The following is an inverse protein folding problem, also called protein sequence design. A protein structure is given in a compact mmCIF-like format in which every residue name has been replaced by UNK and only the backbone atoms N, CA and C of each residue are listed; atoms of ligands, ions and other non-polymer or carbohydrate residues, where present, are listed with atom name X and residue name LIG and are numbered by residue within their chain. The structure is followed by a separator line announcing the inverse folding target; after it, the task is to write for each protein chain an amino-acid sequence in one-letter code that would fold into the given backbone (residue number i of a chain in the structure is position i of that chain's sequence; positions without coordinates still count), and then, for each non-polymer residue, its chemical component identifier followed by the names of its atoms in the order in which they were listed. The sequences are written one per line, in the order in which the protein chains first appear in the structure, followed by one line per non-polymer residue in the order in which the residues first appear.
data_IF_888558584213
#
_entry.id   IF_888558584213
#
_cell.length_a   1.000
_cell.length_b   1.000
_cell.length_c   1.000
_cell.angle_alpha   90.00
_cell.angle_beta   90.00
_cell.angle_gamma   90.00
#
_symmetry.space_group_name_H-M   'P 1'
#
loop_
_entity.id
_entity.type
_entity.pdbx_description
1 polymer ?
#
# COMPACT_ATOMS: atom_id res chain seq x y z
N UNK A 1 -4.28 79.39 -28.19
CA UNK A 1 -4.58 77.81 -28.49
C UNK A 1 -3.77 76.96 -27.09
N UNK A 2 -4.39 76.57 -25.96
CA UNK A 2 -3.40 75.95 -24.94
C UNK A 2 -3.83 74.60 -25.00
N UNK A 3 -2.70 73.85 -24.77
CA UNK A 3 -2.30 72.56 -25.02
C UNK A 3 -3.24 71.39 -23.38
N UNK A 4 -4.17 70.46 -23.91
CA UNK A 4 -4.53 69.82 -23.21
C UNK A 4 -3.15 68.62 -22.30
N UNK A 5 -3.02 67.95 -21.29
CA UNK A 5 -3.47 67.70 -20.32
C UNK A 5 -3.47 66.97 -19.31
N UNK A 6 -3.81 67.65 -18.26
CA UNK A 6 -3.56 66.87 -16.55
C UNK A 6 -4.25 65.52 -16.91
N UNK A 7 -3.72 64.46 -16.18
CA UNK A 7 -4.02 63.23 -15.85
C UNK A 7 -5.15 63.22 -14.58
N UNK A 8 -6.02 62.85 -14.05
CA UNK A 8 -6.79 62.31 -12.97
C UNK A 8 -7.37 61.10 -13.32
N UNK A 9 -6.86 59.76 -12.73
CA UNK A 9 -7.74 58.62 -12.81
C UNK A 9 -8.68 58.85 -12.11
N UNK A 10 -9.47 58.10 -12.46
CA UNK A 10 -10.82 57.88 -11.69
C UNK A 10 -10.80 56.75 -10.53
N UNK A 11 -11.07 56.33 -9.34
CA UNK A 11 -11.15 55.10 -8.83
C UNK A 11 -12.43 54.77 -9.01
N UNK A 12 -12.81 53.53 -9.43
CA UNK A 12 -13.87 52.61 -9.48
C UNK A 12 -13.98 52.33 -8.12
N UNK A 13 -15.00 52.45 -7.81
CA UNK A 13 -15.17 51.41 -6.14
C UNK A 13 -16.36 50.41 -6.32
N UNK A 14 -16.19 49.62 -5.62
CA UNK A 14 -16.99 48.08 -5.41
C UNK A 14 -18.71 48.22 -6.07
N UNK A 15 -18.96 49.64 -5.45
CA UNK A 15 -20.61 49.73 -5.26
C UNK A 15 -20.94 50.43 -6.71
N UNK A 16 -20.46 50.13 -7.41
CA UNK A 16 -21.00 50.54 -9.31
C UNK A 16 -20.98 49.76 -9.98
N UNK A 17 -20.75 47.96 -9.74
CA UNK A 17 -20.54 47.15 -10.26
C UNK A 17 -22.22 45.67 -9.85
N UNK A 18 -22.85 46.84 -8.96
CA UNK A 18 -24.23 45.44 -8.40
C UNK A 18 -25.53 46.55 -9.47
N UNK A 19 -25.49 47.54 -9.90
CA UNK A 19 -26.13 48.20 -10.43
C UNK A 19 -26.58 48.01 -11.81
N UNK A 20 -26.47 46.90 -12.83
CA UNK A 20 -27.00 46.77 -14.19
C UNK A 20 -26.18 45.19 -14.47
N UNK A 21 -27.44 44.38 -14.53
CA UNK A 21 -27.45 43.41 -15.35
C UNK A 21 -28.55 42.14 -14.70
N UNK A 22 -29.47 42.93 -14.00
CA UNK A 22 -30.88 42.11 -13.81
C UNK A 22 -31.73 41.82 -15.31
N UNK A 23 -31.94 40.26 -15.07
CA UNK A 23 -33.09 39.89 -16.36
C UNK A 23 -32.13 39.43 -17.68
N UNK A 24 -31.77 38.16 -17.92
CA UNK A 24 -31.83 37.64 -18.80
C UNK A 24 -32.23 35.98 -18.21
N UNK A 25 -33.09 35.63 -17.46
CA UNK A 25 -33.18 34.43 -16.70
C UNK A 25 -33.82 33.56 -17.91
N UNK A 26 -32.92 32.95 -18.18
CA UNK A 26 -33.50 31.78 -18.83
C UNK A 26 -33.34 30.57 -17.83
N UNK A 27 -34.62 30.29 -18.04
CA UNK A 27 -34.86 28.84 -16.60
C UNK A 27 -33.82 28.00 -17.14
N UNK A 28 -32.96 28.14 -17.47
CA UNK A 28 -32.03 26.71 -17.63
C UNK A 28 -32.62 25.78 -16.16
N UNK A 29 -33.10 24.58 -16.57
CA UNK A 29 -33.23 23.51 -16.11
C UNK A 29 -31.67 22.82 -15.77
N UNK A 30 -31.05 23.21 -14.57
CA UNK A 30 -29.57 22.75 -14.38
C UNK A 30 -29.97 21.61 -14.07
N UNK A 31 -29.52 19.85 -14.25
CA UNK A 31 -30.08 19.17 -13.58
C UNK A 31 -29.81 18.71 -12.03
N UNK A 32 -30.47 18.40 -11.41
CA UNK A 32 -29.74 18.20 -10.13
C UNK A 32 -28.37 17.29 -10.02
N UNK A 33 -28.19 16.80 -10.49
CA UNK A 33 -26.71 16.44 -10.75
C UNK A 33 -25.68 17.35 -11.02
N UNK A 34 -26.19 18.62 -11.27
CA UNK A 34 -24.89 19.87 -11.72
C UNK A 34 -24.56 20.27 -10.55
N UNK A 35 -25.98 21.04 -9.70
CA UNK A 35 -25.79 21.59 -8.43
C UNK A 35 -25.37 20.84 -6.99
N UNK A 36 -25.54 19.44 -6.97
CA UNK A 36 -25.38 18.93 -5.94
C UNK A 36 -26.82 18.81 -4.48
N UNK A 37 -27.58 18.54 -5.00
CA UNK A 37 -28.74 18.25 -4.40
C UNK A 37 -28.69 17.74 -2.94
N UNK A 38 -29.48 17.63 -1.95
CA UNK A 38 -29.10 16.97 -0.34
C UNK A 38 -28.96 15.63 -0.27
N UNK A 39 -27.94 15.11 -0.61
CA UNK A 39 -27.30 13.93 -0.10
C UNK A 39 -26.18 13.53 -1.71
N UNK A 40 -26.51 14.61 -2.85
CA UNK A 40 -25.21 14.38 -3.33
C UNK A 40 -24.58 15.48 -3.96
N UNK A 41 -22.79 14.70 -3.86
CA UNK A 41 -21.67 15.70 -3.89
C UNK A 41 -21.77 16.05 -5.98
N UNK A 42 -22.14 17.62 -5.99
CA UNK A 42 -21.89 17.87 -7.47
C UNK A 42 -20.76 17.21 -7.67
N UNK A 43 -20.55 16.82 -9.42
CA UNK A 43 -19.79 16.39 -10.10
C UNK A 43 -18.16 17.54 -9.75
N UNK A 44 -18.10 18.40 -9.98
CA UNK A 44 -17.28 19.64 -9.81
C UNK A 44 -16.50 19.52 -8.50
N UNK A 45 -17.15 18.54 -7.23
CA UNK A 45 -16.70 18.07 -6.03
C UNK A 45 -16.11 17.09 -5.70
N UNK A 46 -16.39 16.31 -7.21
CA UNK A 46 -15.54 14.67 -7.33
C UNK A 46 -14.57 14.46 -8.03
N UNK A 47 -13.22 13.66 -7.19
CA UNK A 47 -12.48 13.26 -8.01
C UNK A 47 -12.43 12.47 -9.43
N UNK A 48 -11.87 13.46 -10.64
CA UNK A 48 -11.09 12.36 -11.41
C UNK A 48 -10.02 11.21 -11.53
N UNK A 49 -10.38 10.30 -11.18
CA UNK A 49 -9.81 8.81 -11.25
C UNK A 49 -9.16 8.05 -12.14
N UNK A 50 -8.34 7.37 -12.47
CA UNK A 50 -8.00 6.26 -13.30
C UNK A 50 -7.84 5.37 -12.28
N UNK A 51 -7.31 3.74 -13.09
CA UNK A 51 -7.47 2.95 -11.97
C UNK A 51 -6.61 1.99 -12.82
N UNK A 52 -5.12 1.27 -12.55
CA UNK A 52 -4.32 0.32 -12.99
C UNK A 52 -3.88 -1.09 -12.63
N UNK A 53 -4.77 -1.86 -13.35
CA UNK A 53 -4.69 -3.51 -12.80
C UNK A 53 -6.01 -3.48 -12.23
N UNK A 54 -7.04 -3.99 -13.01
CA UNK A 54 -8.02 -3.82 -12.74
C UNK A 54 -9.42 -5.45 -12.26
N UNK A 55 -8.58 -6.13 -12.62
CA UNK A 55 -8.99 -7.60 -11.98
C UNK A 55 -8.82 -7.97 -10.72
N UNK A 56 -9.36 -9.29 -10.29
CA UNK A 56 -9.28 -9.77 -8.96
C UNK A 56 -9.04 -8.05 -7.97
N UNK A 57 -8.45 -8.30 -6.84
CA UNK A 57 -8.39 -7.30 -6.02
C UNK A 57 -8.38 -5.91 -6.50
N UNK A 58 -7.63 -5.61 -7.38
CA UNK A 58 -8.02 -4.45 -8.63
C UNK A 58 -9.67 -3.94 -9.30
N UNK A 59 -10.29 -4.70 -8.90
CA UNK A 59 -12.04 -4.76 -9.08
C UNK A 59 -12.32 -3.83 -7.93
N UNK A 60 -12.34 -4.91 -6.72
CA UNK A 60 -12.53 -4.29 -5.03
C UNK A 60 -12.00 -2.44 -5.40
N UNK A 61 -10.79 -2.25 -5.83
CA UNK A 61 -10.30 -1.34 -5.35
C UNK A 61 -11.35 -0.17 -6.74
N UNK A 62 -11.09 -0.18 -7.53
CA UNK A 62 -12.31 0.36 -8.58
C UNK A 62 -13.51 0.84 -8.02
N UNK A 63 -14.31 -0.15 -7.74
CA UNK A 63 -15.40 -0.17 -6.57
C UNK A 63 -15.35 0.53 -5.61
N UNK A 64 -14.22 0.44 -4.82
CA UNK A 64 -14.36 1.58 -3.55
C UNK A 64 -14.16 2.71 -3.71
N UNK A 65 -13.62 3.27 -4.77
CA UNK A 65 -13.82 4.38 -5.78
C UNK A 65 -15.26 5.16 -6.34
N UNK A 66 -15.98 4.31 -6.48
CA UNK A 66 -16.90 4.36 -7.77
C UNK A 66 -17.94 5.88 -7.47
N UNK A 67 -17.94 6.17 -5.95
CA UNK A 67 -18.76 7.80 -5.42
C UNK A 67 -18.06 8.74 -6.64
N UNK A 68 -16.54 8.21 -6.70
CA UNK A 68 -15.98 9.90 -7.62
C UNK A 68 -15.83 9.11 -9.01
N UNK A 69 -15.57 10.30 -9.77
CA UNK A 69 -15.15 10.08 -11.72
C UNK A 69 -14.37 8.88 -11.27
N UNK A 70 -14.38 7.70 -12.39
CA UNK A 70 -13.67 7.15 -13.14
C UNK A 70 -13.49 6.75 -14.66
N UNK A 71 -12.25 8.18 -14.62
CA UNK A 71 -11.88 8.52 -16.02
C UNK A 71 -11.82 7.27 -17.22
N UNK A 72 -10.72 6.20 -16.40
CA UNK A 72 -10.19 5.60 -17.15
C UNK A 72 -9.64 4.21 -16.57
N UNK A 73 -9.73 3.02 -17.25
CA UNK A 73 -8.94 1.66 -16.46
C UNK A 73 -8.60 1.16 -17.36
N UNK A 74 -6.73 0.34 -16.88
CA UNK A 74 -6.02 -0.07 -17.56
C UNK A 74 -5.51 -1.58 -17.27
N UNK A 75 -5.83 -2.50 -18.10
CA UNK A 75 -5.27 -3.66 -17.91
C UNK A 75 -4.72 -4.97 -19.09
N UNK A 76 -3.48 -5.15 -18.73
CA UNK A 76 -2.53 -5.92 -19.44
C UNK A 76 -3.97 -7.30 -20.16
N UNK A 77 -4.85 -7.23 -19.10
CA UNK A 77 -5.37 -8.79 -19.27
C UNK A 77 -7.32 -8.63 -19.35
N UNK A 78 -7.45 -8.47 -20.56
CA UNK A 78 -8.82 -8.02 -21.11
C UNK A 78 -10.00 -9.13 -20.54
N UNK A 79 -9.81 -10.54 -19.99
CA UNK A 79 -9.99 -11.55 -19.96
C UNK A 79 -10.44 -11.61 -18.12
N UNK A 80 -8.98 -10.92 -17.53
CA UNK A 80 -9.28 -10.76 -16.05
C UNK A 80 -9.74 -9.56 -15.84
N UNK A 81 -10.04 -8.76 -16.67
CA UNK A 81 -10.49 -7.40 -16.16
C UNK A 81 -11.99 -7.08 -16.83
N UNK A 82 -12.26 -8.21 -17.17
CA UNK A 82 -13.64 -8.17 -17.93
C UNK A 82 -14.74 -7.62 -16.81
N UNK A 83 -14.91 -7.88 -15.81
CA UNK A 83 -15.73 -7.19 -14.76
C UNK A 83 -15.78 -5.88 -14.56
N UNK A 84 -14.60 -5.07 -14.77
CA UNK A 84 -14.49 -3.89 -14.01
C UNK A 84 -14.70 -3.26 -15.61
N UNK A 85 -14.47 -3.75 -16.85
CA UNK A 85 -14.73 -3.13 -17.96
C UNK A 85 -16.37 -3.44 -18.65
N UNK A 86 -16.75 -4.20 -18.13
CA UNK A 86 -18.58 -4.49 -18.30
C UNK A 86 -19.10 -3.22 -17.17
N UNK A 87 -18.76 -3.45 -15.70
CA UNK A 87 -19.13 -2.54 -15.26
C UNK A 87 -18.52 -0.54 -15.00
N UNK A 88 -17.67 -0.55 -15.60
CA UNK A 88 -17.56 0.48 -16.15
C UNK A 88 -17.08 0.66 -17.09
N UNK A 89 -18.46 0.46 -18.41
CA UNK A 89 -18.25 0.36 -19.37
C UNK A 89 -18.27 2.17 -20.06
N UNK A 90 -18.22 3.15 -19.89
CA UNK A 90 -18.10 4.62 -20.04
C UNK A 90 -16.73 4.49 -19.97
N UNK A 91 -16.18 4.06 -19.03
CA UNK A 91 -14.56 4.72 -18.81
C UNK A 91 -13.97 4.49 -20.20
N UNK A 92 -12.52 4.85 -20.21
CA UNK A 92 -11.70 4.70 -20.99
C UNK A 92 -10.77 3.55 -21.04
N UNK A 93 -10.82 2.43 -21.56
CA UNK A 93 -9.91 1.40 -21.69
C UNK A 93 -8.63 1.24 -21.92
N UNK A 94 -7.66 1.36 -21.09
CA UNK A 94 -6.33 1.05 -21.76
C UNK A 94 -5.74 -0.20 -21.52
N UNK A 95 -4.51 -0.85 -21.77
CA UNK A 95 -3.87 -1.62 -21.76
C UNK A 95 -2.67 -1.34 -21.29
N UNK A 96 -1.74 -0.14 -21.44
CA UNK A 96 -0.63 0.37 -21.15
C UNK A 96 -0.98 1.60 -20.67
N UNK A 97 -0.17 1.61 -18.81
CA UNK A 97 -0.75 2.49 -18.53
C UNK A 97 0.14 3.50 -18.93
N UNK A 98 1.28 3.60 -19.28
CA UNK A 98 2.10 4.71 -19.69
C UNK A 98 1.31 5.91 -20.31
N UNK A 99 1.08 5.09 -21.44
CA UNK A 99 0.26 5.17 -22.68
C UNK A 99 -1.34 6.47 -21.95
N UNK A 100 -1.58 5.79 -20.97
CA UNK A 100 -2.57 5.98 -20.96
C UNK A 100 -2.40 7.23 -19.86
N UNK A 101 -1.68 7.66 -19.01
CA UNK A 101 -1.13 8.24 -17.78
C UNK A 101 -0.56 9.82 -18.96
N UNK A 102 -0.22 9.49 -19.89
CA UNK A 102 0.59 10.58 -21.01
C UNK A 102 -1.00 11.24 -21.32
N UNK A 103 -1.74 10.51 -22.09
CA UNK A 103 -3.39 11.14 -22.97
C UNK A 103 -4.15 11.89 -21.56
N UNK A 104 -4.10 10.96 -20.39
CA UNK A 104 -5.16 11.57 -19.40
C UNK A 104 -4.12 12.51 -17.95
N UNK A 105 -3.05 13.06 -18.17
CA UNK A 105 -2.75 13.53 -17.48
C UNK A 105 -3.40 15.00 -17.34
N UNK A 106 -3.74 15.76 -18.41
CA UNK A 106 -4.62 17.17 -17.95
C UNK A 106 -6.19 16.92 -17.69
N UNK A 107 -6.75 15.28 -17.22
CA UNK A 107 -7.97 15.28 -16.90
C UNK A 107 -8.53 14.09 -15.72
N UNK A 108 -7.17 13.94 -14.85
CA UNK A 108 -6.81 13.55 -13.92
C UNK A 108 -6.15 13.91 -12.24
N UNK A 109 -7.28 13.66 -11.67
CA UNK A 109 -6.85 14.30 -10.13
C UNK A 109 -5.70 13.15 -9.38
N UNK A 110 -6.26 11.62 -9.55
CA UNK A 110 -5.74 11.02 -8.67
C UNK A 110 -5.28 9.34 -9.39
N UNK A 111 -4.61 8.51 -8.75
CA UNK A 111 -4.10 7.46 -9.79
C UNK A 111 -4.57 6.15 -8.34
N UNK A 112 -5.11 5.15 -9.12
CA UNK A 112 -5.47 3.65 -8.24
C UNK A 112 -4.43 2.78 -8.62
N UNK A 113 -3.59 1.97 -7.95
CA UNK A 113 -2.69 1.30 -8.55
C UNK A 113 -2.76 -0.51 -7.80
N UNK A 114 -3.12 -1.00 -8.36
CA UNK A 114 -3.37 -3.02 -7.80
C UNK A 114 -3.19 -3.46 -9.10
N UNK A 115 -1.17 -3.88 -9.58
CA UNK A 115 -0.85 -4.39 -10.44
C UNK A 115 -0.22 -5.37 -9.34
N UNK A 116 0.44 -6.04 -10.29
CA UNK A 116 1.85 -7.34 -9.36
C UNK A 116 2.45 -6.41 -8.83
N UNK A 117 3.41 -6.14 -7.67
CA UNK A 117 4.25 -5.92 -6.83
C UNK A 117 5.38 -5.22 -7.82
N UNK A 118 5.88 -5.78 -8.63
CA UNK A 118 7.01 -5.39 -9.40
C UNK A 118 6.43 -4.09 -10.42
N UNK A 119 5.47 -3.86 -10.65
CA UNK A 119 4.45 -2.57 -11.20
C UNK A 119 3.98 -1.83 -10.33
N UNK A 120 4.06 -1.97 -9.25
CA UNK A 120 3.65 -1.30 -8.28
C UNK A 120 4.15 0.36 -8.03
N UNK A 121 5.72 0.38 -7.94
CA UNK A 121 5.95 1.79 -7.40
C UNK A 121 6.43 2.42 -8.80
N UNK A 122 6.64 1.61 -10.13
CA UNK A 122 6.76 2.26 -11.38
C UNK A 122 5.52 3.46 -11.85
N UNK A 123 4.72 2.77 -11.91
CA UNK A 123 3.04 3.57 -12.07
C UNK A 123 3.01 4.82 -10.87
N UNK A 124 3.35 4.11 -9.49
CA UNK A 124 3.25 5.11 -8.56
C UNK A 124 3.73 6.19 -8.56
N UNK A 125 5.15 6.31 -9.09
CA UNK A 125 6.37 7.36 -9.30
C UNK A 125 6.02 7.84 -10.47
N UNK A 126 5.85 7.40 -11.77
CA UNK A 126 5.16 8.79 -12.47
C UNK A 126 4.40 8.90 -12.44
N UNK A 127 2.84 8.86 -11.75
CA UNK A 127 1.57 9.54 -11.12
C UNK A 127 2.16 10.57 -10.41
N UNK A 128 3.26 10.12 -9.19
CA UNK A 128 3.08 11.43 -8.36
C UNK A 128 3.87 12.73 -9.13
N UNK A 129 5.11 11.73 -9.70
CA UNK A 129 6.13 12.84 -10.73
C UNK A 129 4.86 14.33 -11.72
N UNK A 130 3.85 12.96 -11.93
CA UNK A 130 2.89 14.08 -12.64
C UNK A 130 1.75 14.94 -11.55
N UNK A 131 2.53 15.41 -10.23
CA UNK A 131 1.55 16.26 -9.32
C UNK A 131 0.30 15.07 -9.08
N UNK A 132 -0.12 13.72 -9.50
CA UNK A 132 -1.17 12.94 -9.10
C UNK A 132 -1.04 12.41 -7.65
N UNK A 133 -1.65 12.10 -6.87
CA UNK A 133 -2.53 11.46 -5.89
C UNK A 133 -2.46 10.29 -6.12
N UNK A 134 -1.75 9.06 -5.54
CA UNK A 134 -1.52 7.84 -5.73
C UNK A 134 -1.99 7.18 -4.06
N UNK A 135 -2.93 6.23 -4.78
CA UNK A 135 -3.26 4.85 -3.71
C UNK A 135 -2.83 3.50 -4.54
N UNK A 136 -2.04 3.01 -3.88
CA UNK A 136 -1.17 1.88 -3.87
C UNK A 136 -1.71 0.57 -3.23
N UNK A 137 -1.93 -0.62 -4.23
CA UNK A 137 -2.19 -2.03 -2.99
C UNK A 137 -0.67 -2.15 -2.48
N UNK A 138 -0.71 -2.98 -1.62
CA UNK A 138 0.11 -3.88 -0.52
C UNK A 138 0.74 -4.76 -1.59
N UNK A 139 2.12 -5.33 -1.26
CA UNK A 139 3.26 -4.64 -0.07
C UNK A 139 3.01 -3.03 -1.44
N UNK A 140 3.59 -2.34 -0.52
CA UNK A 140 3.90 -1.01 -1.58
C UNK A 140 4.97 -0.88 -2.73
N UNK A 141 6.43 -2.21 -2.78
CA UNK A 141 6.75 -2.06 -4.19
C UNK A 141 7.30 -3.75 -3.98
N UNK A 142 8.01 -3.91 -4.75
CA UNK A 142 8.94 -5.46 -4.99
C UNK A 142 9.93 -5.50 -3.98
N UNK A 143 10.85 -4.06 -4.21
CA UNK A 143 12.49 -3.80 -3.57
C UNK A 143 12.68 -2.51 -3.04
N UNK A 144 13.31 -2.30 -1.83
CA UNK A 144 13.76 -1.59 -0.83
C UNK A 144 13.77 -0.39 -1.79
N UNK A 145 14.92 -0.36 -2.75
CA UNK A 145 15.30 1.17 -3.55
C UNK A 145 14.27 1.32 -3.69
N UNK A 146 13.31 0.87 -5.03
CA UNK A 146 12.46 1.45 -5.16
C UNK A 146 11.50 2.20 -4.40
N UNK A 147 11.01 1.39 -3.15
CA UNK A 147 9.93 1.47 -1.89
C UNK A 147 10.39 2.92 -1.70
N UNK A 148 12.17 3.27 -1.31
CA UNK A 148 12.32 4.68 -0.59
C UNK A 148 12.68 5.51 -1.37
N UNK A 149 12.64 4.98 -3.08
CA UNK A 149 12.38 6.30 -3.80
C UNK A 149 10.51 6.57 -4.23
N UNK A 150 9.69 6.12 -3.93
CA UNK A 150 8.52 6.19 -3.91
C UNK A 150 8.46 7.14 -2.68
N UNK A 151 8.73 7.17 -1.29
CA UNK A 151 8.46 7.93 0.04
C UNK A 151 9.14 9.14 0.16
N UNK A 152 10.34 9.22 -0.77
CA UNK A 152 10.91 10.56 -1.44
C UNK A 152 10.29 11.75 -2.32
N UNK A 153 9.52 11.03 -3.57
CA UNK A 153 9.17 11.83 -4.32
C UNK A 153 7.93 11.53 -4.00
N UNK A 154 6.96 11.46 -3.01
CA UNK A 154 5.21 11.37 -2.41
C UNK A 154 6.08 12.99 -1.69
N UNK A 155 7.21 12.90 -0.65
CA UNK A 155 7.38 14.18 0.16
C UNK A 155 7.83 15.28 -0.51
N UNK A 156 8.43 14.77 -1.78
CA UNK A 156 8.97 16.43 -2.50
C UNK A 156 8.00 16.48 -3.18
N UNK A 157 6.69 16.01 -4.01
CA UNK A 157 5.64 16.27 -4.47
C UNK A 157 4.56 16.96 -3.73
N UNK A 158 4.65 16.37 -2.68
CA UNK A 158 3.86 17.14 -1.52
C UNK A 158 2.09 15.68 -1.87
N UNK A 159 1.99 15.31 -2.66
CA UNK A 159 0.70 14.82 -3.27
C UNK A 159 0.47 13.64 -1.86
N UNK A 160 -0.94 13.46 -1.65
CA UNK A 160 -1.63 12.86 -0.73
C UNK A 160 -1.40 10.94 -1.57
N UNK A 161 -0.97 10.42 -0.69
CA UNK A 161 -0.89 8.78 -1.03
C UNK A 161 -1.55 8.36 0.39
N UNK A 162 -1.95 6.75 -0.11
CA UNK A 162 -1.88 5.65 0.60
C UNK A 162 -2.16 4.48 -0.01
N UNK A 163 -1.31 3.47 1.10
CA UNK A 163 -0.98 1.98 0.80
C UNK A 163 -2.47 1.09 1.25
N UNK A 164 -2.83 0.25 0.02
CA UNK A 164 -3.94 -0.58 0.24
C UNK A 164 -4.26 -1.61 1.49
N UNK A 165 -3.31 -1.71 2.80
CA UNK A 165 -3.85 -1.86 3.63
C UNK A 165 -4.62 -1.89 4.37
N UNK A 166 -6.47 -2.12 4.08
CA UNK A 166 -7.30 -1.54 4.79
C UNK A 166 -7.68 -1.93 6.39
N UNK A 167 -7.56 -2.99 7.13
CA UNK A 167 -6.54 -3.40 8.32
C UNK A 167 -6.54 -2.14 9.32
N UNK A 168 -5.85 -1.59 8.67
CA UNK A 168 -4.84 0.03 9.38
C UNK A 168 -6.29 0.66 9.75
N UNK A 169 -6.91 1.04 9.10
CA UNK A 169 -8.49 2.04 9.04
C UNK A 169 -9.55 1.39 10.26
N UNK A 170 -9.37 0.25 10.36
CA UNK A 170 -10.22 -0.74 11.03
C UNK A 170 -10.29 -0.61 12.28
N UNK A 171 -11.33 -0.76 13.07
CA UNK A 171 -11.80 -0.63 14.38
C UNK A 171 -10.57 -1.52 15.35
N UNK A 172 -10.84 -2.85 14.97
CA UNK A 172 -9.83 -3.65 15.59
C UNK A 172 -8.41 -2.99 15.87
N UNK A 173 -7.73 -3.07 14.51
CA UNK A 173 -6.37 -2.37 14.59
C UNK A 173 -6.11 -1.12 15.69
N UNK A 174 -7.09 -0.09 15.00
CA UNK A 174 -6.92 1.30 15.97
C UNK A 174 -7.17 1.07 17.40
N UNK A 175 -7.97 -0.24 17.90
CA UNK A 175 -8.48 -0.16 19.20
C UNK A 175 -7.48 -1.28 19.74
N UNK A 176 -6.75 -2.38 19.45
CA UNK A 176 -5.23 -3.12 19.97
C UNK A 176 -4.41 -1.89 19.89
N UNK A 177 -4.17 -1.30 19.08
CA UNK A 177 -3.01 -0.51 19.05
C UNK A 177 -2.97 0.51 20.41
N UNK A 178 -4.05 1.25 20.47
CA UNK A 178 -4.67 1.70 21.64
C UNK A 178 -4.39 1.36 22.67
N UNK A 179 -4.92 0.45 22.92
CA UNK A 179 -4.77 -0.92 24.06
C UNK A 179 -3.44 -0.82 24.49
N UNK A 180 -2.33 -1.44 24.03
CA UNK A 180 -0.94 -1.52 23.93
C UNK A 180 -0.35 0.09 24.70
N UNK A 181 -0.51 0.96 23.49
CA UNK A 181 -0.01 2.67 23.99
C UNK A 181 -0.75 2.71 25.38
N UNK A 182 -2.01 2.68 25.70
CA UNK A 182 -2.04 2.55 27.60
C UNK A 182 -1.62 1.56 28.23
N UNK A 183 -0.89 0.69 28.14
CA UNK A 183 -0.17 0.28 28.77
C UNK A 183 -1.13 -0.92 29.81
N UNK A 184 -1.67 -1.50 29.13
CA UNK A 184 -2.55 -2.81 28.86
C UNK A 184 -1.97 -4.27 30.08
N UNK A 185 -0.90 -3.93 28.23
CA UNK A 185 -0.18 -5.49 28.91
C UNK A 185 1.26 -5.06 29.37
N UNK A 186 1.89 -3.45 30.09
CA UNK A 186 2.79 -3.53 29.84
C UNK A 186 4.11 -2.98 28.79
N UNK A 187 5.44 -3.33 28.84
CA UNK A 187 6.10 -2.62 27.87
C UNK A 187 6.03 -4.19 27.21
N UNK A 188 6.24 -4.16 25.80
CA UNK A 188 6.45 -4.95 25.52
C UNK A 188 7.61 -5.22 24.63
N UNK A 189 8.24 -6.03 24.50
CA UNK A 189 9.63 -6.68 24.45
C UNK A 189 9.64 -7.43 23.44
N UNK A 190 8.39 -8.17 22.96
CA UNK A 190 8.91 -9.10 21.82
C UNK A 190 7.23 -9.54 21.30
N UNK A 191 7.19 -9.46 19.95
CA UNK A 191 6.13 -9.69 18.71
C UNK A 191 6.30 -10.50 18.06
N UNK A 192 5.11 -11.57 17.87
CA UNK A 192 5.12 -12.71 17.05
C UNK A 192 3.83 -12.36 16.02
N UNK A 193 4.07 -12.42 14.87
CA UNK A 193 3.10 -12.30 13.56
C UNK A 193 3.34 -13.74 12.32
N UNK A 194 1.89 -14.08 12.37
CA UNK A 194 1.81 -15.32 11.40
C UNK A 194 1.16 -15.04 10.45
N UNK A 195 1.32 -15.90 9.34
CA UNK A 195 0.24 -16.02 8.54
C UNK A 195 0.40 -18.00 7.60
N UNK A 196 -0.52 -18.89 7.86
CA UNK A 196 -0.66 -19.85 7.51
C UNK A 196 -1.08 -20.46 6.47
N UNK A 197 -0.01 -19.75 5.19
CA UNK A 197 -0.24 -20.14 3.85
C UNK A 197 1.13 -20.18 3.43
N UNK A 198 1.37 -20.71 2.33
CA UNK A 198 2.65 -20.25 1.61
C UNK A 198 2.31 -20.75 -0.28
N UNK A 199 3.64 -19.46 -0.93
CA UNK A 199 3.62 -19.80 -2.39
C UNK A 199 4.33 -21.44 -2.63
N UNK A 200 3.71 -22.09 -2.96
CA UNK A 200 4.41 -23.68 -3.69
C UNK A 200 6.01 -23.04 -4.13
N UNK A 201 7.72 -23.35 -3.44
CA UNK A 201 8.50 -23.23 -4.62
C UNK A 201 8.86 -24.01 -5.76
N UNK A 202 8.95 -23.35 -6.27
CA UNK A 202 9.98 -24.21 -7.68
C UNK A 202 10.56 -24.03 -8.34
N UNK A 203 11.01 -24.44 -9.66
CA UNK A 203 11.67 -24.03 -10.65
C UNK A 203 11.06 -23.36 -11.68
N UNK A 204 11.87 -22.24 -12.84
CA UNK A 204 11.44 -21.68 -13.96
C UNK A 204 10.62 -23.27 -14.80
N UNK A 205 9.34 -23.31 -15.42
CA UNK A 205 9.14 -23.56 -16.13
C UNK A 205 9.78 -24.03 -17.44
N UNK A 206 10.53 -24.80 -17.88
CA UNK A 206 11.35 -25.23 -19.07
C UNK A 206 10.23 -25.32 -20.43
N UNK A 207 9.28 -25.14 -19.87
CA UNK A 207 8.29 -24.80 -21.55
C UNK A 207 7.49 -23.93 -21.59
N UNK A 208 7.41 -23.34 -22.72
CA UNK A 208 7.43 -22.07 -23.06
C UNK A 208 5.77 -22.05 -23.63
N UNK A 209 4.62 -21.91 -23.67
CA UNK A 209 3.11 -21.93 -24.09
C UNK A 209 3.38 -20.77 -24.78
N UNK A 210 2.19 -20.62 -26.08
CA UNK A 210 2.02 -19.35 -26.48
C UNK A 210 1.30 -18.25 -25.48
N UNK A 211 1.24 -17.32 -25.76
CA UNK A 211 1.04 -16.15 -24.94
C UNK A 211 -0.66 -16.19 -25.62
N UNK A 212 -1.96 -16.30 -24.17
CA UNK A 212 -3.17 -15.98 -24.57
C UNK A 212 -3.37 -14.78 -25.58
N UNK A 213 -4.08 -14.51 -26.29
CA UNK A 213 -4.39 -13.33 -27.26
C UNK A 213 -5.14 -12.32 -26.28
N UNK A 214 -5.65 -12.73 -24.88
CA UNK A 214 -6.32 -11.58 -24.02
C UNK A 214 -5.37 -10.75 -23.16
N UNK A 215 -3.92 -11.23 -23.58
CA UNK A 215 -2.88 -10.96 -22.29
C UNK A 215 -2.00 -10.00 -23.24
N UNK A 216 -1.61 -9.25 -22.88
CA UNK A 216 0.02 -8.08 -23.18
C UNK A 216 0.59 -8.59 -22.48
N UNK A 217 1.45 -9.23 -22.65
CA UNK A 217 2.45 -10.21 -22.06
C UNK A 217 3.49 -9.40 -21.68
N UNK A 218 4.26 -8.47 -22.78
CA UNK A 218 5.46 -8.03 -22.67
C UNK A 218 4.93 -6.48 -21.56
N UNK A 219 4.08 -6.05 -22.12
CA UNK A 219 3.16 -4.74 -20.89
C UNK A 219 3.42 -5.46 -19.44
N UNK A 220 2.72 -6.42 -19.38
CA UNK A 220 2.78 -6.90 -18.17
C UNK A 220 3.81 -7.45 -16.88
N UNK A 221 5.24 -7.95 -18.18
CA UNK A 221 6.56 -7.76 -17.31
C UNK A 221 6.97 -6.50 -16.90
N UNK A 222 6.43 -5.37 -17.48
CA UNK A 222 6.86 -4.51 -17.17
C UNK A 222 8.04 -4.24 -16.75
N UNK A 223 9.06 -3.58 -15.76
CA UNK A 223 10.22 -3.50 -15.75
C UNK A 223 11.43 -4.88 -15.20
N UNK A 224 10.67 -5.53 -15.30
CA UNK A 224 10.56 -7.41 -14.98
C UNK A 224 11.65 -7.46 -15.93
N UNK A 225 12.52 -8.09 -15.84
CA UNK A 225 13.58 -8.98 -16.90
C UNK A 225 12.63 -9.96 -17.61
N UNK A 226 12.83 -9.98 -19.01
CA UNK A 226 12.52 -10.32 -20.07
C UNK A 226 12.26 -12.03 -19.75
N UNK A 227 11.05 -12.54 -19.94
CA UNK A 227 11.05 -14.06 -19.02
C UNK A 227 9.50 -14.58 -20.34
N UNK A 228 9.85 -15.57 -20.80
CA UNK A 228 8.60 -16.17 -21.27
C UNK A 228 7.17 -16.54 -20.80
N UNK A 229 6.40 -16.47 -20.98
CA UNK A 229 4.97 -16.78 -20.60
C UNK A 229 4.59 -18.47 -20.37
N UNK A 230 4.08 -18.18 -18.86
CA UNK A 230 3.83 -19.58 -18.44
C UNK A 230 2.67 -19.47 -17.21
N UNK A 231 1.32 -20.06 -17.55
CA UNK A 231 0.52 -20.06 -16.35
C UNK A 231 1.00 -20.00 -15.20
N UNK A 232 1.98 -20.11 -14.82
CA UNK A 232 2.29 -20.33 -13.59
C UNK A 232 2.47 -18.74 -12.85
N UNK A 233 2.97 -18.21 -13.65
CA UNK A 233 2.85 -16.47 -13.02
C UNK A 233 1.76 -15.78 -13.26
N UNK A 234 0.91 -16.23 -13.92
CA UNK A 234 -0.56 -15.36 -14.29
C UNK A 234 -1.55 -15.68 -13.94
N UNK A 235 -2.69 -15.86 -13.35
CA UNK A 235 -3.01 -14.14 -12.75
C UNK A 235 -1.97 -14.21 -11.16
N UNK A 236 -1.78 -15.13 -10.61
CA UNK A 236 -1.31 -15.14 -9.11
C UNK A 236 -0.48 -15.45 -8.70
N UNK A 237 0.27 -16.62 -9.62
CA UNK A 237 1.17 -17.10 -9.17
C UNK A 237 2.43 -16.38 -9.15
N UNK A 238 2.53 -15.30 -9.60
CA UNK A 238 3.87 -14.31 -9.88
C UNK A 238 4.35 -13.86 -8.44
N UNK A 239 3.66 -13.89 -7.25
CA UNK A 239 3.63 -13.68 -5.53
C UNK A 239 4.94 -14.93 -5.21
N UNK A 240 5.36 -15.71 -5.78
CA UNK A 240 6.25 -16.81 -5.69
C UNK A 240 7.33 -16.74 -6.36
N UNK A 241 7.47 -15.80 -7.48
CA UNK A 241 8.81 -15.57 -8.26
C UNK A 241 9.35 -14.36 -7.71
N UNK A 242 10.75 -14.33 -7.71
CA UNK A 242 11.98 -12.88 -7.62
C UNK A 242 11.45 -11.78 -8.28
N UNK A 243 11.69 -11.99 -9.22
CA UNK A 243 11.33 -10.89 -10.41
C UNK A 243 10.30 -9.84 -10.41
N UNK A 244 9.07 -10.66 -9.36
CA UNK A 244 7.46 -10.34 -9.55
C UNK A 244 7.34 -9.81 -8.47
N UNK A 245 7.23 -10.67 -7.20
CA UNK A 245 6.65 -10.77 -6.02
C UNK A 245 8.02 -11.17 -5.09
N UNK A 246 7.44 -11.43 -3.24
CA UNK A 246 8.21 -11.97 -2.47
C UNK A 246 8.03 -12.95 -1.53
N UNK A 247 7.10 -13.92 -2.24
CA UNK A 247 6.67 -15.06 -1.39
C UNK A 247 5.64 -14.65 -0.25
N UNK A 248 5.39 -15.22 1.00
CA UNK A 248 4.09 -15.19 1.44
C UNK A 248 4.65 -13.82 2.53
N UNK A 249 5.99 -14.08 2.85
CA UNK A 249 6.23 -12.70 3.51
C UNK A 249 5.91 -11.49 3.01
N UNK A 250 6.52 -11.49 1.81
CA UNK A 250 5.98 -10.18 0.90
C UNK A 250 4.38 -9.72 0.80
N UNK A 251 3.61 -10.83 0.69
CA UNK A 251 2.64 -10.93 0.02
C UNK A 251 1.48 -10.27 1.41
N UNK A 252 1.39 -10.92 2.66
CA UNK A 252 0.94 -10.69 3.79
C UNK A 252 2.08 -10.14 4.91
N UNK A 253 3.07 -10.08 5.37
CA UNK A 253 3.63 -9.46 5.95
C UNK A 253 3.01 -7.28 6.16
N UNK A 254 2.70 -7.03 5.19
CA UNK A 254 2.32 -5.88 5.58
C UNK A 254 0.87 -5.83 6.13
N UNK A 255 0.02 -6.82 6.20
CA UNK A 255 -0.76 -6.82 6.55
C UNK A 255 -1.07 -7.47 8.32
N UNK A 256 -0.25 -7.74 8.73
CA UNK A 256 0.25 -8.42 10.42
C UNK A 256 1.12 -7.52 11.13
N UNK A 257 1.82 -7.08 10.12
CA UNK A 257 3.24 -6.05 10.69
C UNK A 257 2.89 -5.08 10.98
N UNK A 258 1.91 -4.72 10.09
CA UNK A 258 1.08 -3.07 10.48
C UNK A 258 0.74 -3.00 11.83
N UNK A 259 -0.34 -3.98 12.59
CA UNK A 259 -0.49 -3.60 13.82
C UNK A 259 0.53 -3.29 14.83
N UNK A 260 1.66 -4.11 15.05
CA UNK A 260 2.60 -3.86 15.67
C UNK A 260 3.37 -2.60 15.27
N UNK A 261 3.71 -2.16 14.01
CA UNK A 261 3.86 -0.61 13.55
C UNK A 261 3.01 0.17 13.87
N UNK A 262 1.80 0.31 14.05
CA UNK A 262 1.02 1.68 14.70
C UNK A 262 1.48 1.17 16.12
N UNK A 263 1.37 0.54 16.71
CA UNK A 263 0.95 0.09 18.33
C UNK A 263 2.09 0.51 18.75
N UNK A 264 3.48 0.53 18.22
CA UNK A 264 4.82 0.12 18.76
C UNK A 264 5.73 1.36 18.55
N UNK A 265 5.34 2.07 17.36
CA UNK A 265 5.58 3.11 16.58
C UNK A 265 7.08 2.86 16.09
N UNK A 266 6.73 1.53 15.14
CA UNK A 266 8.18 1.40 14.34
C UNK A 266 8.25 1.90 13.07
N UNK A 267 9.48 2.03 13.06
CA UNK A 267 10.28 2.51 11.61
C UNK A 267 10.86 1.28 10.54
N UNK A 268 12.38 1.41 11.48
CA UNK A 268 13.29 0.64 10.58
C UNK A 268 14.15 -0.30 11.65
N UNK A 269 14.43 -1.38 11.65
CA UNK A 269 15.24 -2.46 12.27
C UNK A 269 16.47 -2.16 12.28
N UNK A 270 17.42 -2.36 13.71
CA UNK A 270 19.26 -2.12 13.77
C UNK A 270 19.36 -3.61 12.68
N UNK A 271 18.97 -4.81 13.51
CA UNK A 271 18.88 -6.07 12.69
C UNK A 271 17.90 -7.16 12.02
N UNK A 272 18.21 -8.18 11.48
CA UNK A 272 17.12 -9.09 10.75
C UNK A 272 17.92 -10.10 10.33
N UNK A 273 17.48 -11.41 10.88
CA UNK A 273 17.64 -12.71 10.09
C UNK A 273 16.48 -13.32 9.85
N UNK A 274 17.03 -13.91 9.00
CA UNK A 274 15.65 -15.33 8.48
C UNK A 274 16.20 -16.45 7.80
N UNK A 275 15.72 -17.18 8.01
CA UNK A 275 15.73 -18.94 7.85
C UNK A 275 14.42 -19.71 7.11
N UNK A 276 15.16 -20.79 6.44
CA UNK A 276 13.62 -21.81 6.28
C UNK A 276 14.81 -23.39 6.16
N UNK A 277 13.79 -24.28 5.45
CA UNK A 277 14.38 -25.45 5.28
C UNK A 277 15.35 -25.88 4.15
N UNK A 278 15.88 -24.92 4.05
CA UNK A 278 16.70 -24.41 2.64
C UNK A 278 17.32 -22.99 2.35
N UNK A 279 18.30 -22.96 1.93
CA UNK A 279 19.34 -22.15 1.62
C UNK A 279 18.18 -21.50 0.50
N UNK A 280 17.70 -19.94 0.36
CA UNK A 280 17.12 -19.38 -1.07
C UNK A 280 17.57 -20.14 -2.55
N UNK A 281 16.50 -20.43 -3.03
CA UNK A 281 16.14 -21.06 -3.90
C UNK A 281 16.61 -19.92 -5.66
N UNK A 282 17.16 -19.94 -6.04
CA UNK A 282 17.51 -18.74 -7.46
C UNK A 282 16.28 -18.13 -7.62
N UNK A 283 15.44 -18.88 -7.69
CA UNK A 283 14.20 -18.43 -8.78
C UNK A 283 12.89 -17.83 -7.99
N UNK A 284 12.64 -18.46 -6.71
CA UNK A 284 11.25 -18.46 -6.18
C UNK A 284 11.47 -18.72 -4.39
N UNK A 285 10.84 -18.19 -3.92
CA UNK A 285 9.81 -17.84 -1.97
C UNK A 285 10.08 -19.20 -1.74
N UNK A 286 10.55 -19.60 -0.62
CA UNK A 286 10.55 -20.98 -0.13
C UNK A 286 9.03 -21.61 0.80
N UNK A 287 8.42 -22.24 0.86
CA UNK A 287 7.56 -22.96 1.38
C UNK A 287 7.22 -23.08 3.08
N UNK A 288 8.14 -22.57 3.39
CA UNK A 288 7.79 -21.35 4.48
C UNK A 288 8.85 -20.36 5.18
N UNK A 289 9.22 -19.47 6.13
CA UNK A 289 9.91 -18.73 6.20
C UNK A 289 9.55 -18.19 7.45
N UNK A 290 10.81 -17.83 8.55
CA UNK A 290 10.91 -17.83 9.93
C UNK A 290 11.88 -16.24 9.92
N UNK A 291 11.50 -14.86 10.20
CA UNK A 291 12.30 -14.07 9.88
C UNK A 291 12.13 -12.95 11.16
N UNK A 292 13.21 -13.23 12.02
CA UNK A 292 13.23 -11.99 13.19
C UNK A 292 13.97 -10.82 12.96
N UNK A 293 13.09 -9.79 13.25
CA UNK A 293 13.76 -8.20 13.42
C UNK A 293 14.16 -7.52 15.02
N UNK A 294 15.18 -6.74 14.91
CA UNK A 294 15.60 -5.95 16.26
C UNK A 294 15.18 -4.65 16.38
N UNK A 295 14.36 -4.39 16.73
CA UNK A 295 14.56 -2.80 17.14
C UNK A 295 14.98 -2.14 18.14
N UNK A 296 15.84 -0.46 17.86
CA UNK A 296 16.24 -0.37 19.13
C UNK A 296 15.27 0.02 20.11
N UNK A 297 15.87 0.88 21.15
CA UNK A 297 14.85 1.78 22.08
C UNK A 297 14.30 2.66 20.86
N UNK A 298 12.90 3.01 21.01
CA UNK A 298 12.26 4.57 20.66
C UNK A 298 12.46 5.24 22.11
N UNK A 299 11.75 7.05 22.18
CA UNK A 299 11.54 8.02 22.99
C UNK A 299 10.91 7.25 24.29
N UNK A 300 9.83 6.39 24.68
CA UNK A 300 9.85 6.37 25.64
C UNK A 300 9.13 4.52 26.03
N UNK A 301 9.26 3.78 24.46
CA UNK A 301 9.49 2.43 24.27
C UNK A 301 10.92 1.83 24.19
N UNK A 302 10.60 0.32 25.12
CA UNK A 302 11.74 -0.24 25.12
C UNK A 302 12.00 -1.28 23.94
N UNK A 303 13.34 -1.51 23.82
CA UNK A 303 13.61 -2.57 22.69
C UNK A 303 12.71 -3.40 22.43
N UNK A 304 12.62 -3.99 21.03
CA UNK A 304 11.66 -5.03 20.75
C UNK A 304 12.32 -5.81 19.44
N UNK A 305 11.93 -6.94 19.83
CA UNK A 305 12.08 -8.18 18.95
C UNK A 305 10.54 -8.43 18.56
N UNK A 306 10.49 -8.15 17.06
CA UNK A 306 9.26 -8.67 15.88
C UNK A 306 10.11 -10.16 14.94
N UNK A 307 9.22 -11.72 15.65
CA UNK A 307 8.97 -12.26 14.31
C UNK A 307 7.83 -12.74 13.76
N UNK A 308 8.51 -12.74 12.47
CA UNK A 308 7.30 -13.65 11.59
C UNK A 308 7.49 -15.20 11.25
N UNK A 309 6.39 -15.77 10.94
CA UNK A 309 5.67 -17.22 10.14
C UNK A 309 5.16 -17.36 10.08
N UNK A 310 5.83 -17.70 8.28
CA UNK A 310 4.83 -18.43 7.29
C UNK A 310 4.99 -19.61 7.13
N UNK A 311 3.87 -20.29 6.33
CA UNK A 311 3.95 -21.51 5.62
C UNK A 311 2.94 -22.12 6.14
N UNK A 312 2.32 -23.75 5.56
CA UNK A 312 1.82 -24.53 6.02
C UNK A 312 1.59 -25.41 6.76
N UNK A 313 3.24 -25.34 7.35
CA UNK A 313 4.07 -25.64 8.46
C UNK A 313 3.53 -25.83 9.99
N UNK A 314 2.76 -25.29 10.40
CA UNK A 314 2.27 -25.08 11.61
C UNK A 314 3.37 -24.18 12.41
N UNK A 315 3.88 -23.19 11.60
CA UNK A 315 4.92 -22.21 12.57
C UNK A 315 5.21 -21.64 13.52
N UNK A 316 4.52 -21.52 14.33
CA UNK A 316 3.89 -20.47 15.48
C UNK A 316 5.14 -20.24 16.70
N UNK A 317 5.09 -19.15 17.47
CA UNK A 317 5.55 -18.78 18.49
C UNK A 317 5.35 -20.05 19.24
N UNK A 318 5.92 -20.94 20.45
CA UNK A 318 5.68 -21.83 21.30
C UNK A 318 4.84 -21.25 22.76
N UNK A 319 4.91 -20.03 22.63
CA UNK A 319 3.93 -18.99 23.81
C UNK A 319 2.65 -19.32 23.27
N UNK A 320 2.30 -19.24 21.98
CA UNK A 320 0.79 -19.68 21.45
C UNK A 320 -0.07 -21.06 22.39
N UNK A 321 1.06 -22.15 22.49
CA UNK A 321 0.40 -23.11 22.78
C UNK A 321 0.62 -23.39 24.39
N UNK A 322 1.84 -22.89 24.41
CA UNK A 322 2.28 -22.73 26.03
C UNK A 322 0.78 -22.04 27.43
N UNK A 323 0.34 -21.11 26.56
CA UNK A 323 -0.81 -20.39 26.99
C UNK A 323 -2.29 -20.33 26.86
N UNK A 324 -2.29 -22.23 25.74
CA UNK A 324 -3.64 -22.31 25.08
C UNK A 324 -4.23 -20.90 24.52
N UNK A 325 -4.05 -20.51 23.36
CA UNK A 325 -4.34 -19.43 22.52
C UNK A 325 -5.10 -19.77 21.55
N UNK A 326 -6.00 -19.26 21.12
CA UNK A 326 -6.37 -19.46 20.18
C UNK A 326 -5.61 -19.72 18.49
N UNK A 327 -6.02 -20.88 18.32
CA UNK A 327 -5.47 -21.21 16.23
C UNK A 327 -6.07 -20.50 15.57
N UNK A 328 -5.38 -19.19 15.07
CA UNK A 328 -5.97 -18.26 13.97
C UNK A 328 -5.03 -18.57 12.89
N UNK A 329 -5.51 -18.56 11.83
CA UNK A 329 -5.05 -18.91 10.39
C UNK A 329 -3.73 -17.77 10.44
N UNK A 330 -4.11 -16.46 10.55
CA UNK A 330 -3.47 -15.28 10.38
C UNK A 330 -3.44 -14.59 12.18
N UNK A 331 -2.22 -13.98 12.46
CA UNK A 331 -2.38 -13.62 13.89
C UNK A 331 -1.11 -12.32 13.97
N UNK A 332 -1.27 -11.47 14.93
CA UNK A 332 -0.02 -11.04 15.94
C UNK A 332 -0.36 -11.35 17.54
N UNK A 333 1.06 -11.61 17.92
CA UNK A 333 1.07 -11.46 19.70
C UNK A 333 1.83 -10.73 19.61
N UNK A 334 1.54 -10.10 20.68
CA UNK A 334 2.48 -9.01 22.04
C UNK A 334 2.71 -9.93 23.26
N UNK A 335 3.56 -9.35 23.38
CA UNK A 335 4.32 -10.10 24.82
C UNK A 335 4.71 -8.89 25.30
N UNK A 336 3.99 -8.25 26.57
CA UNK A 336 4.23 -7.32 27.83
C UNK A 336 4.74 -7.72 28.90
N UNK A 337 5.14 -6.68 29.21
CA UNK A 337 5.71 -6.65 31.03
C UNK A 337 5.11 -7.30 31.96
N UNK A 338 3.53 -7.21 31.94
CA UNK A 338 2.34 -7.34 32.65
C UNK A 338 1.18 -8.30 32.05
N UNK A 339 1.80 -9.07 31.04
CA UNK A 339 0.98 -10.04 30.42
C UNK A 339 1.05 -10.45 28.85
N UNK A 340 0.08 -10.52 27.73
CA UNK A 340 0.22 -10.36 26.29
C UNK A 340 -1.32 -10.19 26.00
N UNK A 341 -0.86 -9.84 24.53
CA UNK A 341 -2.40 -9.62 23.74
C UNK A 341 -2.31 -10.50 21.90
N UNK A 342 -2.78 -11.60 22.12
CA UNK A 342 -3.10 -11.98 20.52
C UNK A 342 -4.76 -11.11 19.75
N UNK A 343 -4.00 -10.95 18.44
CA UNK A 343 -4.92 -10.18 17.62
C UNK A 343 -5.10 -10.65 16.09
N UNK A 344 -6.30 -11.02 15.55
CA UNK A 344 -5.83 -10.62 14.02
C UNK A 344 -6.71 -9.55 13.44
N UNK A 345 -7.39 -9.23 12.15
CA UNK A 345 -8.06 -8.23 11.30
C UNK A 345 -8.87 -8.00 11.93
N UNK A 346 -10.02 -8.79 12.57
CA UNK A 346 -11.34 -8.47 13.82
C UNK A 346 -11.47 -8.50 15.24
N UNK A 347 -10.25 -9.71 15.98
CA UNK A 347 -10.21 -10.22 16.79
C UNK A 347 -9.47 -10.16 18.04
N UNK A 348 -9.50 -9.85 19.49
CA UNK A 348 -8.29 -10.01 20.05
C UNK A 348 -8.60 -10.91 21.36
N UNK A 349 -7.59 -11.17 22.13
CA UNK A 349 -7.99 -11.70 23.52
C UNK A 349 -6.60 -11.07 24.57
N UNK A 350 -6.14 -11.41 25.65
CA UNK A 350 -6.07 -10.99 26.11
C UNK A 350 -4.98 -11.81 27.25
N UNK A 351 -4.30 -12.18 27.98
CA UNK A 351 -3.20 -13.44 28.32
C UNK A 351 -2.49 -13.31 30.02
N UNK A 352 -3.10 -14.22 30.78
CA UNK A 352 -3.42 -14.97 31.23
C UNK A 352 -5.09 -14.40 31.40
N UNK A 353 -6.51 -14.94 31.20
CA UNK A 353 -7.35 -14.64 30.42
C UNK A 353 -8.20 -13.85 32.77
N UNK A 354 -7.77 -14.64 33.39
CA UNK A 354 -8.20 -13.97 34.37
C UNK A 354 -7.78 -13.11 35.10
N UNK A 355 -6.48 -12.50 34.89
CA UNK A 355 -6.04 -11.03 34.97
C UNK A 355 -6.68 -10.00 34.75
N UNK A 356 -7.42 -10.44 32.95
CA UNK A 356 -8.01 -9.17 32.20
C UNK A 356 -9.52 -9.16 32.45
N UNK A 357 -10.18 -9.97 33.39
CA UNK A 357 -11.54 -9.94 33.85
C UNK A 357 -11.98 -8.48 33.80
N UNK A 358 -13.19 -8.16 33.24
CA UNK A 358 -13.30 -6.66 32.89
C UNK A 358 -12.99 -6.30 32.32
N UNK A 359 -12.02 -6.30 31.51
CA UNK A 359 -11.35 -5.84 30.69
C UNK A 359 -12.13 -5.36 29.85
N UNK A 360 -12.22 -4.09 28.80
CA UNK A 360 -13.07 -3.98 27.68
C UNK A 360 -12.59 -3.32 26.91
N UNK A 361 -12.68 -3.45 25.60
CA UNK A 361 -12.07 -2.85 23.97
C UNK A 361 -12.33 -1.02 24.34
N UNK A 362 -11.43 -0.39 24.17
CA UNK A 362 -11.87 1.40 24.07
C UNK A 362 -12.72 1.26 22.65
N UNK A 363 -13.63 2.52 23.10
CA UNK A 363 -14.53 3.12 23.06
C UNK A 363 -14.26 4.26 21.92
N UNK A 364 -14.08 4.20 20.15
CA UNK A 364 -13.34 4.94 19.75
C UNK A 364 -14.19 5.59 18.51
N UNK A 365 -14.09 6.65 18.14
CA UNK A 365 -15.08 6.82 16.59
C UNK A 365 -14.75 5.81 15.32
N UNK A 366 -15.35 5.49 14.56
CA UNK A 366 -15.76 4.64 13.64
C UNK A 366 -14.99 4.95 12.38
N UNK A 367 -14.38 4.74 11.46
CA UNK A 367 -14.04 5.64 10.30
C UNK A 367 -14.89 5.20 8.91
N UNK A 368 -15.48 5.96 8.34
CA UNK A 368 -16.37 5.13 7.34
C UNK A 368 -15.25 3.92 6.63
N UNK A 369 -14.51 4.19 5.82
CA UNK A 369 -13.63 3.24 5.02
C UNK A 369 -12.18 3.73 5.17
N UNK A 370 -11.48 2.91 4.37
CA UNK A 370 -10.03 3.38 4.04
C UNK A 370 -9.83 4.24 2.94
N UNK A 371 -10.83 3.95 2.00
CA UNK A 371 -10.20 4.70 1.11
C UNK A 371 -11.31 5.94 1.03
N UNK A 372 -11.96 6.38 1.61
CA UNK A 372 -12.72 7.26 2.42
C UNK A 372 -11.83 8.52 2.95
N UNK A 373 -11.08 7.90 3.47
CA UNK A 373 -9.42 8.38 4.31
C UNK A 373 -8.80 9.40 2.76
N UNK A 374 -8.99 8.33 2.61
CA UNK A 374 -7.72 9.20 0.76
C UNK A 374 -8.68 10.02 0.20
N UNK A 375 -9.64 9.97 -0.79
CA UNK A 375 -10.29 10.89 -1.55
C UNK A 375 -10.46 12.03 -0.74
N UNK A 376 -11.01 11.88 0.79
CA UNK A 376 -11.16 13.57 1.53
C UNK A 376 -9.59 14.11 1.91
N UNK A 377 -8.80 13.47 1.93
CA UNK A 377 -7.59 13.78 1.81
C UNK A 377 -7.02 14.32 0.25
N UNK A 378 -7.53 13.74 -0.54
CA UNK A 378 -6.90 14.38 -2.05
C UNK A 378 -7.58 15.55 -1.51
N UNK A 379 -9.02 15.50 -1.67
CA UNK A 379 -10.25 16.59 -1.89
C UNK A 379 -9.81 17.97 -0.81
N UNK A 380 -9.33 17.77 0.04
CA UNK A 380 -8.62 18.83 1.27
C UNK A 380 -7.11 19.00 1.00
N UNK A 381 -6.35 18.14 -0.15
CA UNK A 381 -5.41 18.38 0.57
C UNK A 381 -4.23 18.01 1.62
N UNK A 382 -4.57 17.20 2.44
CA UNK A 382 -3.97 16.50 3.44
C UNK A 382 -3.65 15.36 3.42
N UNK A 383 -2.13 15.50 2.99
CA UNK A 383 -1.41 14.22 2.76
C UNK A 383 -1.05 13.46 4.13
N UNK A 384 -1.60 14.30 5.36
CA UNK A 384 -1.18 13.23 6.07
C UNK A 384 -2.54 12.24 7.15
N UNK A 385 -3.44 12.96 6.56
CA UNK A 385 -5.27 12.15 6.73
C UNK A 385 -4.79 11.03 6.75
N UNK A 386 -4.62 10.29 5.89
CA UNK A 386 -4.16 8.71 5.40
C UNK A 386 -2.91 8.31 6.65
N UNK A 387 -3.59 7.26 7.03
CA UNK A 387 -2.83 6.55 8.00
C UNK A 387 -1.70 5.62 7.74
N UNK A 388 -1.98 5.64 6.35
CA UNK A 388 -1.01 4.35 5.64
C UNK A 388 -0.36 5.11 4.30
N UNK A 389 -0.51 6.29 4.45
CA UNK A 389 0.47 7.31 3.56
C UNK A 389 1.74 6.81 3.47
N UNK A 390 3.03 7.24 1.99
CA UNK A 390 3.98 6.40 1.94
C UNK A 390 5.19 6.51 3.16
N UNK A 391 4.83 8.11 3.82
CA UNK A 391 6.13 7.98 4.60
C UNK A 391 5.84 7.27 6.05
N UNK A 392 4.55 6.31 6.37
CA UNK A 392 4.21 5.36 7.24
C UNK A 392 4.96 3.98 6.10
N UNK A 393 3.81 3.78 5.11
CA UNK A 393 4.21 2.11 4.53
C UNK A 393 5.49 2.18 3.86
N UNK A 394 6.16 2.91 3.64
CA UNK A 394 7.41 2.83 2.94
C UNK A 394 8.97 2.08 4.09
N UNK A 395 8.48 3.01 4.88
CA UNK A 395 9.55 1.85 6.70
C UNK A 395 8.85 0.39 6.49
N UNK A 396 7.40 0.74 6.80
CA UNK A 396 6.55 -0.70 6.55
C UNK A 396 7.31 -1.61 5.78
N UNK A 397 7.01 -1.58 4.65
CA UNK A 397 6.93 -2.41 3.58
C UNK A 397 8.72 -2.60 3.62
N UNK A 398 9.12 -1.83 3.50
CA UNK A 398 11.19 -2.17 3.68
C UNK A 398 11.53 -2.75 4.82
N UNK A 399 10.78 -2.32 6.48
CA UNK A 399 11.18 -3.61 6.79
C UNK A 399 10.51 -5.25 6.88
N UNK A 400 9.54 -5.15 6.19
CA UNK A 400 8.87 -6.61 5.55
C UNK A 400 9.90 -7.02 4.35
N UNK A 401 10.15 -6.23 3.53
CA UNK A 401 11.61 -7.10 2.32
C UNK A 401 12.85 -7.26 2.88
N UNK A 402 13.32 -6.66 4.00
CA UNK A 402 14.40 -6.27 4.64
C UNK A 402 14.63 -8.20 5.33
N UNK A 403 13.61 -8.86 5.76
CA UNK A 403 13.12 -9.95 6.10
C UNK A 403 13.85 -10.86 4.76
N UNK A 404 12.95 -10.95 3.59
CA UNK A 404 13.08 -11.81 2.51
C UNK A 404 15.11 -11.37 2.22
N UNK A 405 15.32 -10.13 2.14
CA UNK A 405 16.99 -9.94 1.80
C UNK A 405 17.87 -11.03 2.86
N UNK A 406 17.63 -10.69 4.18
CA UNK A 406 17.75 -11.75 5.39
C UNK A 406 17.85 -13.17 4.75
N UNK A 407 17.21 -13.72 4.34
CA UNK A 407 16.74 -15.07 3.76
C UNK A 407 17.48 -15.41 2.24
N UNK A 408 17.92 -14.20 1.89
CA UNK A 408 18.27 -14.36 0.41
C UNK A 408 20.05 -14.45 0.65
N UNK A 409 20.30 -13.61 1.27
CA UNK A 409 21.89 -13.39 2.29
C UNK A 409 22.18 -14.99 2.53
N UNK A 410 21.08 -15.69 3.32
CA UNK A 410 21.79 -16.87 4.38
C UNK A 410 22.32 -16.11 5.54
N UNK A 411 22.40 -14.80 5.98
CA UNK A 411 22.94 -14.32 7.24
C UNK A 411 22.25 -14.01 8.18
N UNK A 412 22.67 -13.37 9.11
CA UNK A 412 22.07 -11.89 9.90
C UNK A 412 22.69 -10.71 8.82
N UNK A 413 21.30 -9.61 9.08
CA UNK A 413 22.05 -8.67 8.46
C UNK A 413 21.85 -7.33 9.71
N UNK A 414 23.18 -6.23 9.81
CA UNK A 414 22.79 -5.12 10.62
C UNK A 414 22.22 -3.81 9.22
N UNK A 415 21.34 -3.46 9.78
CA UNK A 415 20.90 -2.28 8.76
C UNK A 415 21.20 -0.74 8.93
N UNK A 416 21.82 -0.19 7.97
CA UNK A 416 21.72 1.29 8.12
C UNK A 416 21.01 1.98 7.30
N UNK A 417 19.59 2.62 7.96
CA UNK A 417 18.05 2.75 7.78
C UNK A 417 18.24 3.63 6.57
N UNK A 418 19.26 4.61 7.40
CA UNK A 418 19.44 6.25 7.08
C UNK A 418 20.54 6.55 5.93
N UNK A 419 21.51 5.34 5.27
CA UNK A 419 22.13 5.46 4.24
C UNK A 419 21.92 4.34 3.03
N UNK A 420 20.95 3.42 3.61
CA UNK A 420 20.20 2.44 2.86
C UNK A 420 21.23 1.42 2.17
N UNK A 421 22.08 0.66 3.78
CA UNK A 421 23.47 0.12 3.54
C UNK A 421 22.99 -1.30 4.33
N UNK A 422 23.50 -2.48 3.84
CA UNK A 422 24.10 -3.28 4.73
C UNK A 422 25.25 -3.13 5.08
N UNK A 423 25.42 -3.30 6.72
CA UNK A 423 26.92 -2.95 6.85
C UNK A 423 27.55 -3.94 6.95
N UNK A 424 27.24 -5.03 7.45
CA UNK A 424 28.26 -6.41 8.14
C UNK A 424 28.45 -7.35 6.31
N UNK A 425 27.41 -7.25 5.56
CA UNK A 425 26.98 -8.01 4.55
C UNK A 425 26.91 -7.15 3.22
N UNK A 426 28.28 -6.25 2.27
CA UNK A 426 27.70 -5.82 1.19
C UNK A 426 27.00 -6.28 0.19
N UNK A 427 27.46 -7.67 -0.09
CA UNK A 427 27.13 -8.37 -1.15
C UNK A 427 25.51 -8.95 -1.00
N UNK A 428 25.22 -8.65 -0.21
CA UNK A 428 23.30 -8.93 0.29
C UNK A 428 22.83 -7.57 -0.62
N UNK A 429 23.59 -6.61 -0.72
CA UNK A 429 22.64 -5.15 -1.12
C UNK A 429 22.36 -5.22 -2.72
N UNK A 430 22.97 -6.59 -3.76
CA UNK A 430 22.25 -7.05 -4.74
C UNK A 430 20.69 -7.47 -4.60
N UNK A 431 19.84 -7.75 -3.39
CA UNK A 431 18.80 -8.15 -3.57
C UNK A 431 17.83 -7.27 -2.66
N UNK A 432 18.42 -5.71 -2.64
CA UNK A 432 17.29 -4.67 -2.17
C UNK A 432 17.19 -4.16 -2.92
N UNK A 433 17.62 -4.26 -4.76
CA UNK A 433 17.37 -3.25 -5.77
C UNK A 433 17.17 -4.71 -7.12
N UNK A 434 16.26 -3.96 -8.08
CA UNK A 434 16.65 -4.17 -9.36
C UNK A 434 17.67 -4.07 -9.62
N UNK A 435 18.20 -5.26 -10.39
CA UNK A 435 19.84 -4.70 -11.14
C UNK A 435 19.92 -4.27 -12.70
N UNK A 436 18.72 -4.62 -13.35
CA UNK A 436 18.29 -3.89 -14.50
C UNK A 436 16.49 -3.88 -14.46
N UNK A 437 16.62 -2.09 -15.49
CA UNK A 437 15.20 -1.86 -15.81
C UNK A 437 15.11 -2.31 -17.37
N UNK A 438 14.12 -2.79 -17.63
CA UNK A 438 14.02 -3.14 -19.21
C UNK A 438 13.78 -1.83 -19.88
N UNK A 439 14.36 -1.40 -21.27
CA UNK A 439 14.47 -0.26 -21.41
C UNK A 439 12.95 0.46 -21.79
N UNK A 440 12.91 1.59 -21.28
CA UNK A 440 11.47 2.18 -21.04
C UNK A 440 10.82 1.98 -20.28
N UNK A 441 11.04 1.15 -18.97
CA UNK A 441 10.68 1.13 -17.67
C UNK A 441 11.52 1.80 -16.96
N UNK A 442 12.46 2.35 -17.12
CA UNK A 442 13.26 3.21 -15.87
C UNK A 442 12.35 4.17 -15.06
N UNK A 443 12.77 4.66 -13.96
CA UNK A 443 12.33 5.35 -12.82
C UNK A 443 12.83 6.26 -12.61
#
# INVERSE_FOLDING_TARGET
MQNNKSSCKSVITRRRFIGAAGVAAAFSIVPSHVLGGPGNTPPSEKLDIVCIGVGGKGFDNVRNVMSENVVAICDVDTKHAGEAFKMFSKAKKYSDYRRMLDKEAGNIDAVVVSTPDHVHIPASVMAMKMGKHVYCEKPLGQNITEIRLATRVAKETGVVTQMGNAAHTGYNYRSVSKMIKDGVIGQVREVHCWCDQAWPPGDRPKHNPPVPGHLKWDLWLGPAPVRPYHPTYHPDGWRNWWDFGNGRLGDMGCHMIDLPFMALDLKYPLTVEAHSAKSAHEESAPGWLISKWTFGARVDLPPVHLTWYDGNAGKRPPLQKEHNMPDWPEGTLFVGSKGMLIADYGRFKLFPEDKYEGVRRPKMPRKPSHVYDWVEACKTNDPLRPGTNFNYSGPLTETVLLGIVAYRAGEKLHWDAENLKITNKPEAERFIRRDTYRKGWEI
#
